data_IF_337951935338
#
_entry.id   IF_337951935338
#
_cell.length_a   1.000
_cell.length_b   1.000
_cell.length_c   1.000
_cell.angle_alpha   90.00
_cell.angle_beta   90.00
_cell.angle_gamma   90.00
#
_symmetry.space_group_name_H-M   'P 1'
#
loop_
_entity.id
_entity.type
_entity.pdbx_description
1 polymer ?
#
# COMPACT_ATOMS: atom_id res chain seq x y z
N UNK A 1 -13.67 28.11 16.57
CA UNK A 1 -12.66 27.00 16.04
C UNK A 1 -12.66 26.20 15.24
N UNK A 2 -12.30 25.92 14.16
CA UNK A 2 -12.98 25.03 13.28
C UNK A 2 -12.39 23.46 13.93
N UNK A 3 -13.04 22.97 13.66
CA UNK A 3 -12.91 21.36 14.19
C UNK A 3 -12.35 20.97 12.51
N UNK A 4 -11.00 20.77 12.72
CA UNK A 4 -10.76 19.79 11.47
C UNK A 4 -10.32 18.54 11.92
N UNK A 5 -11.98 17.91 11.39
CA UNK A 5 -11.82 16.21 11.14
C UNK A 5 -10.83 15.66 10.23
N UNK A 6 -9.88 15.60 10.89
CA UNK A 6 -9.05 14.46 9.74
C UNK A 6 -9.67 13.33 9.04
N UNK A 7 -9.54 13.24 7.99
CA UNK A 7 -9.97 11.57 7.77
C UNK A 7 -9.09 10.96 7.61
N UNK A 8 -8.56 9.39 8.03
CA UNK A 8 -7.97 8.54 8.30
C UNK A 8 -8.43 7.14 7.69
N UNK A 9 -7.61 7.01 6.38
CA UNK A 9 -7.76 5.16 6.44
C UNK A 9 -7.00 4.15 6.34
N UNK A 10 -7.69 3.18 7.24
CA UNK A 10 -7.14 2.56 7.99
C UNK A 10 -7.40 0.68 6.96
N UNK A 11 -6.22 -0.25 6.41
CA UNK A 11 -6.23 -0.68 6.02
C UNK A 11 -5.79 -2.14 6.18
N UNK A 12 -5.99 -3.08 6.42
CA UNK A 12 -5.26 -4.27 7.71
C UNK A 12 -6.82 -5.38 7.10
N UNK A 13 -6.35 -6.77 6.49
CA UNK A 13 -7.10 -7.54 6.80
C UNK A 13 -7.70 -8.06 7.95
N UNK A 14 -6.74 -7.98 8.99
CA UNK A 14 -7.32 -9.21 10.19
C UNK A 14 -8.09 -7.81 10.91
N UNK A 15 -9.32 -8.16 10.90
CA UNK A 15 -10.48 -7.57 11.25
C UNK A 15 -10.02 -7.13 13.36
N UNK A 16 -9.56 -7.90 13.96
CA UNK A 16 -9.22 -7.29 15.57
C UNK A 16 -8.15 -6.12 15.09
N UNK A 17 -7.11 -6.12 14.41
CA UNK A 17 -6.16 -5.52 14.41
C UNK A 17 -6.48 -4.20 13.60
N UNK A 18 -7.55 -4.20 12.71
CA UNK A 18 -8.10 -2.88 12.49
C UNK A 18 -9.38 -2.54 13.00
N UNK A 19 -10.08 -3.01 14.00
CA UNK A 19 -10.97 -2.71 14.65
C UNK A 19 -10.10 -1.77 15.85
N UNK A 20 -8.87 -2.41 16.49
CA UNK A 20 -8.56 -1.76 17.45
C UNK A 20 -7.66 -0.33 17.09
N UNK A 21 -7.24 -0.24 16.16
CA UNK A 21 -6.52 0.80 15.32
C UNK A 21 -7.88 1.94 14.72
N UNK A 22 -8.71 1.51 14.27
CA UNK A 22 -10.01 2.33 13.93
C UNK A 22 -10.75 3.06 15.77
N UNK A 23 -10.96 1.93 16.20
CA UNK A 23 -11.32 3.14 17.85
C UNK A 23 -10.42 4.06 18.18
N UNK A 24 -9.43 3.14 18.53
CA UNK A 24 -7.97 4.07 19.10
C UNK A 24 -7.68 5.42 18.36
N UNK A 25 -8.47 5.43 17.00
CA UNK A 25 -8.02 6.83 16.50
C UNK A 25 -8.87 7.48 16.80
N UNK A 26 -10.47 7.22 16.23
CA UNK A 26 -11.78 7.68 16.64
C UNK A 26 -12.12 8.70 17.78
N UNK A 27 -11.53 7.81 19.08
CA UNK A 27 -11.34 8.04 20.36
C UNK A 27 -10.57 9.54 20.26
N UNK A 28 -9.65 9.79 19.31
CA UNK A 28 -8.85 10.71 19.37
C UNK A 28 -9.22 12.06 18.43
N UNK A 29 -10.75 11.53 17.67
CA UNK A 29 -11.34 12.84 17.18
C UNK A 29 -11.26 12.79 15.41
N UNK A 30 -10.55 11.35 15.41
CA UNK A 30 -10.61 12.05 14.27
C UNK A 30 -11.72 10.46 13.21
N UNK A 31 -11.56 11.13 11.95
CA UNK A 31 -12.87 10.36 10.71
C UNK A 31 -12.25 9.35 10.51
N UNK A 32 -12.52 7.95 11.14
CA UNK A 32 -11.60 6.67 10.46
C UNK A 32 -12.78 6.05 9.62
N UNK A 33 -12.27 5.87 8.34
CA UNK A 33 -12.41 5.01 7.34
C UNK A 33 -12.11 3.39 7.17
N UNK A 34 -12.17 2.43 6.95
CA UNK A 34 -11.73 1.31 7.20
C UNK A 34 -11.68 0.09 6.03
N UNK A 35 -10.94 -0.55 5.11
CA UNK A 35 -10.57 -1.36 4.45
C UNK A 35 -10.29 -2.47 4.66
N UNK A 36 -10.29 -4.24 3.99
CA UNK A 36 -9.91 -4.97 4.38
C UNK A 36 -9.06 -5.55 3.70
N UNK A 37 -8.70 -5.02 2.34
CA UNK A 37 -7.77 -4.70 1.07
C UNK A 37 -7.35 -3.87 0.64
N UNK A 38 -6.48 -4.02 -0.81
CA UNK A 38 -6.04 -2.20 -1.14
C UNK A 38 -7.04 -2.29 -2.82
N UNK A 39 -7.83 -3.33 -2.92
CA UNK A 39 -9.38 -2.55 -3.64
C UNK A 39 -9.99 -2.52 -3.16
N UNK A 40 -10.74 -2.57 -1.85
CA UNK A 40 -11.96 -1.90 -1.41
C UNK A 40 -11.07 -0.13 -0.45
N UNK A 41 -9.84 -0.31 0.00
CA UNK A 41 -9.35 0.67 -0.48
C UNK A 41 -9.23 2.03 -1.31
N UNK A 42 -8.89 1.49 -2.61
CA UNK A 42 -9.08 2.44 -3.94
C UNK A 42 -10.57 2.88 -4.54
N UNK A 43 -11.28 1.54 -3.49
CA UNK A 43 -12.90 2.03 -4.30
C UNK A 43 -13.23 3.11 -3.22
N UNK A 44 -13.23 3.02 -1.70
CA UNK A 44 -13.25 3.95 -1.04
C UNK A 44 -12.05 6.00 -1.20
N UNK A 45 -11.54 5.41 -1.87
CA UNK A 45 -10.55 7.11 -2.03
C UNK A 45 -11.51 7.45 -4.01
N UNK A 46 -12.23 6.82 -4.32
CA UNK A 46 -12.49 7.16 -5.52
C UNK A 46 -14.27 8.07 -4.95
N UNK A 47 -14.78 7.67 -3.74
CA UNK A 47 -15.24 8.93 -3.53
C UNK A 47 -15.12 9.95 -2.63
N UNK A 48 -14.02 9.79 -1.61
CA UNK A 48 -13.49 10.90 -0.83
C UNK A 48 -11.92 10.25 -0.04
N UNK A 49 -11.20 11.39 -1.27
CA UNK A 49 -9.74 10.63 -0.24
C UNK A 49 -9.72 11.20 1.33
N UNK A 50 -8.47 10.26 1.55
CA UNK A 50 -8.34 10.51 2.99
C UNK A 50 -7.15 11.93 3.54
N UNK A 51 -6.79 12.35 4.58
CA UNK A 51 -5.73 13.10 4.71
C UNK A 51 -4.58 12.01 4.93
N UNK A 52 -4.67 11.30 5.65
CA UNK A 52 -3.45 10.10 5.84
C UNK A 52 -3.88 8.72 5.68
N UNK A 53 -2.65 7.87 5.23
CA UNK A 53 -3.16 6.45 5.12
C UNK A 53 -2.31 5.02 6.05
N UNK A 54 -3.19 4.44 6.49
CA UNK A 54 -2.30 3.64 7.04
C UNK A 54 -2.63 2.32 6.74
N UNK A 55 -1.96 1.17 6.19
CA UNK A 55 -1.86 -0.20 5.40
C UNK A 55 -0.56 -0.77 5.90
N UNK A 56 -1.20 -2.40 6.32
CA UNK A 56 -0.83 -3.44 6.49
C UNK A 56 0.14 -4.05 4.90
N UNK A 57 1.26 -3.92 4.84
CA UNK A 57 1.61 -4.65 3.65
C UNK A 57 1.45 -6.15 3.39
N UNK A 58 0.86 -6.92 4.27
CA UNK A 58 0.61 -8.30 3.56
C UNK A 58 -1.00 -8.33 3.87
N UNK A 59 -1.63 -8.31 2.78
CA UNK A 59 -2.60 -8.60 2.73
C UNK A 59 -3.00 -9.49 1.77
N UNK A 60 -4.83 -9.90 1.59
CA UNK A 60 -4.71 -10.96 0.57
C UNK A 60 -5.42 -9.97 -0.65
N UNK A 61 -5.36 -10.26 -2.14
CA UNK A 61 -6.05 -9.47 -3.11
C UNK A 61 -5.07 -8.64 -3.40
N UNK A 62 -5.19 -7.61 -2.84
CA UNK A 62 -4.22 -6.20 -3.32
C UNK A 62 -3.42 -6.42 -2.04
N UNK A 63 -1.92 -6.57 -2.01
CA UNK A 63 -1.09 -6.10 -0.89
C UNK A 63 -1.29 -4.77 -1.01
N UNK A 64 -0.26 -4.51 0.40
CA UNK A 64 -0.11 -3.11 0.46
C UNK A 64 0.77 -2.68 0.24
N UNK A 65 1.74 -3.33 -0.50
CA UNK A 65 3.15 -2.73 -1.39
C UNK A 65 2.38 -2.30 -2.51
N UNK A 66 1.64 -3.08 -3.31
CA UNK A 66 1.29 -2.71 -4.69
C UNK A 66 -0.31 -1.33 -4.77
N UNK A 67 -0.64 -1.56 -3.17
CA UNK A 67 -1.41 -0.21 -2.83
C UNK A 67 -0.64 0.83 -2.73
N UNK A 68 0.31 0.76 -2.29
CA UNK A 68 1.07 2.22 -1.40
C UNK A 68 1.68 2.46 -3.13
N UNK A 69 2.27 1.45 -4.14
CA UNK A 69 2.47 1.97 -5.17
C UNK A 69 1.84 2.72 -6.05
N UNK A 70 0.46 2.61 -6.09
CA UNK A 70 -0.73 2.80 -6.67
C UNK A 70 -0.79 4.81 -5.99
N UNK A 71 -1.01 4.62 -4.87
CA UNK A 71 -1.20 5.78 -3.61
C UNK A 71 -0.41 7.21 -4.29
N UNK A 72 1.32 6.48 -4.11
CA UNK A 72 2.03 7.06 -4.15
C UNK A 72 2.24 7.86 -5.53
N UNK A 73 1.79 7.02 -6.60
CA UNK A 73 2.03 7.70 -7.67
C UNK A 73 0.31 8.55 -8.12
N UNK A 74 -0.27 8.49 -7.49
CA UNK A 74 -1.71 8.94 -7.75
C UNK A 74 -1.87 10.61 -6.96
N UNK A 75 -1.97 10.20 -5.84
CA UNK A 75 -1.93 10.76 -4.80
C UNK A 75 -0.66 11.13 -3.82
N UNK A 76 0.35 11.43 -4.38
CA UNK A 76 1.88 11.90 -3.68
C UNK A 76 1.53 12.62 -2.34
N UNK A 77 0.23 13.52 -2.37
CA UNK A 77 0.04 14.40 -1.20
C UNK A 77 0.18 13.97 -0.37
N UNK A 78 -0.78 12.36 -0.36
CA UNK A 78 -1.01 12.07 1.04
C UNK A 78 0.26 11.16 1.68
N UNK A 79 0.15 11.70 2.91
CA UNK A 79 0.82 10.48 4.08
C UNK A 79 0.48 9.69 3.95
N UNK A 80 1.58 8.36 3.77
CA UNK A 80 1.11 6.55 4.40
C UNK A 80 2.25 6.18 5.16
N UNK A 81 1.70 5.57 5.97
CA UNK A 81 2.22 5.09 7.13
C UNK A 81 2.10 3.37 7.03
N UNK A 82 3.09 2.92 6.26
CA UNK A 82 3.24 0.88 6.30
C UNK A 82 3.12 0.20 7.72
N UNK A 83 2.82 -0.45 8.14
CA UNK A 83 2.37 -1.25 9.22
C UNK A 83 2.57 -2.91 8.91
N UNK A 84 3.88 -3.64 9.45
CA UNK A 84 4.10 -4.90 9.11
C UNK A 84 4.21 -5.95 10.07
N UNK A 85 3.97 -7.24 10.56
CA UNK A 85 4.00 -8.31 10.93
C UNK A 85 5.17 -9.23 10.64
N UNK A 86 5.82 -9.09 9.16
CA UNK A 86 7.34 -10.11 8.77
C UNK A 86 8.19 -8.97 9.08
N UNK A 87 8.28 -7.77 9.12
CA UNK A 87 9.45 -7.19 9.17
C UNK A 87 9.66 -6.59 10.63
N UNK A 88 10.55 -6.72 11.10
CA UNK A 88 11.22 -6.05 12.34
C UNK A 88 12.17 -5.24 12.10
N UNK A 89 11.95 -3.97 13.03
CA UNK A 89 12.74 -3.04 13.13
C UNK A 89 14.39 -3.07 13.38
N UNK A 90 15.27 -2.88 12.71
CA UNK A 90 15.52 -1.05 11.88
C UNK A 90 15.45 -1.69 10.75
N UNK A 91 15.21 -2.78 10.17
CA UNK A 91 15.11 -2.87 8.72
C UNK A 91 13.31 -2.21 8.12
N UNK A 92 13.46 -1.58 7.33
CA UNK A 92 12.58 -1.23 6.70
C UNK A 92 12.49 -1.82 5.08
N UNK A 93 11.66 -2.60 4.75
CA UNK A 93 11.24 -3.21 3.40
C UNK A 93 12.00 -2.66 2.33
N UNK A 94 12.38 -3.41 1.40
CA UNK A 94 13.41 -2.09 0.62
C UNK A 94 12.33 -2.20 -0.76
N UNK A 95 12.12 -0.73 -0.99
CA UNK A 95 11.22 -0.41 -1.76
C UNK A 95 9.63 0.39 -1.32
N UNK A 96 9.54 0.67 -0.04
CA UNK A 96 7.94 0.61 0.57
C UNK A 96 7.79 1.74 0.50
N UNK A 97 7.21 2.50 -0.27
CA UNK A 97 6.68 3.82 -0.73
C UNK A 97 6.16 4.30 0.75
N UNK A 98 6.64 4.49 1.62
CA UNK A 98 6.06 4.91 2.86
C UNK A 98 6.64 6.15 3.08
N UNK A 99 5.66 6.80 4.40
CA UNK A 99 6.60 8.32 5.08
C UNK A 99 6.99 7.86 6.01
N UNK A 100 6.17 6.35 6.69
CA UNK A 100 6.87 5.78 8.09
C UNK A 100 6.45 4.12 7.85
N UNK A 101 7.12 3.51 8.88
CA UNK A 101 6.84 2.15 8.82
C UNK A 101 6.96 2.06 10.79
N UNK A 102 5.84 0.96 10.36
CA UNK A 102 5.79 0.02 12.14
C UNK A 102 5.56 -1.10 12.17
N UNK A 103 6.60 -1.90 12.50
CA UNK A 103 6.29 -3.26 13.08
C UNK A 103 5.43 -3.70 14.07
N UNK A 104 4.47 -5.09 13.43
CA UNK A 104 3.76 -5.22 14.63
C UNK A 104 4.66 -6.52 15.73
N UNK A 105 4.28 -6.38 16.77
CA UNK A 105 2.74 -5.27 17.67
C UNK A 105 3.09 -4.26 17.64
N UNK A 106 1.61 -3.33 16.90
CA UNK A 106 1.88 -1.98 16.85
C UNK A 106 1.63 -1.26 18.31
N UNK A 107 2.07 -0.03 18.70
CA UNK A 107 2.27 0.47 19.65
C UNK A 107 1.16 1.64 19.04
N UNK A 108 0.26 1.51 19.68
CA UNK A 108 -0.71 2.99 19.61
C UNK A 108 -0.49 4.48 19.67
N UNK A 109 0.35 4.40 20.82
CA UNK A 109 0.79 5.90 21.45
C UNK A 109 2.03 6.23 20.13
N UNK A 110 2.91 5.70 19.82
CA UNK A 110 4.00 5.23 18.68
C UNK A 110 3.04 6.28 17.29
N UNK A 111 2.09 5.10 16.83
CA UNK A 111 1.37 5.46 15.43
C UNK A 111 0.68 7.00 15.68
N UNK A 112 0.12 7.37 16.55
CA UNK A 112 -0.37 8.44 17.43
C UNK A 112 0.24 9.68 17.18
N UNK A 113 1.34 9.71 17.36
CA UNK A 113 2.03 11.09 17.16
C UNK A 113 3.03 10.58 16.25
N UNK A 114 3.00 9.92 15.28
CA UNK A 114 4.00 9.49 13.66
C UNK A 114 2.46 10.05 13.13
N UNK A 115 1.35 9.70 13.16
CA UNK A 115 -0.08 10.40 12.25
C UNK A 115 0.37 12.28 12.48
N UNK A 116 0.42 12.59 13.85
CA UNK A 116 0.39 13.93 14.10
C UNK A 116 1.17 14.95 13.68
N UNK A 117 2.51 13.92 13.33
CA UNK A 117 3.92 14.78 12.78
C UNK A 117 3.65 14.87 11.18
N UNK A 118 2.80 13.77 10.73
CA UNK A 118 2.87 13.55 9.56
C UNK A 118 2.10 14.51 9.05
N UNK A 119 0.74 15.12 9.44
CA UNK A 119 -0.33 16.01 9.04
C UNK A 119 0.23 16.82 9.59
N UNK A 120 0.91 17.48 10.41
CA UNK A 120 1.41 18.95 10.76
C UNK A 120 2.07 19.36 9.77
N UNK A 121 3.64 17.99 9.90
CA UNK A 121 4.67 19.14 9.03
C UNK A 121 4.15 18.50 7.56
N UNK A 122 3.01 18.44 6.54
CA UNK A 122 2.72 17.54 5.30
C UNK A 122 3.17 19.17 4.09
N UNK A 123 4.52 19.34 4.25
CA UNK A 123 4.88 20.04 3.11
C UNK A 123 4.06 20.01 1.91
N UNK A 124 4.13 21.19 0.80
CA UNK A 124 3.70 20.79 -0.28
C UNK A 124 4.82 19.86 -0.80
N UNK A 125 4.37 18.79 -1.13
CA UNK A 125 5.41 17.63 -1.42
C UNK A 125 6.02 17.83 -2.97
N UNK A 126 7.13 18.63 -3.00
CA UNK A 126 7.78 18.67 -4.47
C UNK A 126 7.07 17.90 -5.35
N UNK A 127 6.39 18.18 -6.52
CA UNK A 127 6.06 17.36 -7.19
C UNK A 127 6.82 16.52 -8.25
N UNK A 128 7.59 15.44 -6.90
CA UNK A 128 8.59 14.24 -7.79
C UNK A 128 8.13 13.66 -8.73
N UNK A 129 8.99 13.46 -9.49
CA UNK A 129 8.40 12.80 -11.21
C UNK A 129 8.42 11.18 -10.70
N UNK A 130 7.20 11.39 -9.69
CA UNK A 130 6.69 9.89 -10.02
C UNK A 130 5.88 9.25 -10.96
N UNK A 131 5.22 9.98 -11.97
CA UNK A 131 4.06 9.98 -13.03
C UNK A 131 4.92 8.84 -13.85
N UNK A 132 6.64 8.20 -13.37
CA UNK A 132 6.87 7.38 -14.14
C UNK A 132 6.77 5.50 -13.59
N UNK A 133 6.97 5.83 -12.26
CA UNK A 133 7.20 5.00 -11.49
C UNK A 133 6.30 3.68 -11.97
N UNK A 134 6.72 2.74 -12.48
CA UNK A 134 5.87 1.42 -12.74
C UNK A 134 5.09 0.92 -11.21
N UNK A 135 3.92 0.43 -12.00
CA UNK A 135 2.46 -0.02 -10.69
C UNK A 135 3.23 -1.74 -10.62
N UNK A 136 3.58 -2.01 -8.93
CA UNK A 136 4.34 -3.83 -9.14
C UNK A 136 2.94 -4.27 -8.69
N UNK A 137 2.90 -5.82 -9.82
CA UNK A 137 1.34 -6.53 -9.80
C UNK A 137 2.07 -7.56 -9.58
N UNK A 138 0.99 -8.12 -8.77
CA UNK A 138 1.64 -9.95 -8.12
C UNK A 138 0.90 -10.94 -9.36
N UNK A 139 1.59 -11.46 -9.70
CA UNK A 139 1.06 -12.96 -10.47
C UNK A 139 -0.01 -13.16 -9.66
N UNK A 140 -1.20 -13.42 -9.97
CA UNK A 140 -2.51 -14.49 -9.29
C UNK A 140 -2.96 -15.48 -10.33
N UNK A 141 -1.84 -16.84 -9.89
CA UNK A 141 -2.30 -17.90 -10.84
C UNK A 141 -2.36 -17.40 -12.72
N UNK A 142 -2.87 -17.61 -13.19
CA UNK A 142 -2.93 -17.53 -14.76
C UNK A 142 -2.60 -16.24 -15.03
N UNK A 143 -3.07 -15.19 -14.45
CA UNK A 143 -4.07 -13.62 -14.63
C UNK A 143 -2.96 -12.88 -13.91
N UNK A 144 -2.38 -11.45 -14.47
CA UNK A 144 -2.22 -10.47 -13.99
C UNK A 144 -3.18 -9.27 -13.61
N UNK A 145 -3.38 -9.38 -12.36
CA UNK A 145 -4.77 -7.77 -12.18
C UNK A 145 -4.18 -6.61 -11.57
N UNK A 146 -4.49 -5.68 -12.68
CA UNK A 146 -3.54 -4.26 -12.95
C UNK A 146 -4.61 -3.79 -12.37
N UNK A 147 -4.16 -2.37 -11.37
CA UNK A 147 -4.87 -1.06 -11.51
C UNK A 147 -4.39 0.13 -12.30
N UNK A 148 -4.98 0.64 -13.05
CA UNK A 148 -4.92 1.96 -13.61
C UNK A 148 -4.56 3.02 -12.55
N UNK A 149 -3.62 3.98 -12.72
CA UNK A 149 -3.23 5.01 -11.75
C UNK A 149 -4.56 6.12 -11.91
N UNK A 150 -4.70 6.24 -13.39
CA UNK A 150 -5.54 7.42 -13.65
C UNK A 150 -6.57 7.14 -13.13
N UNK A 151 -7.62 6.15 -13.43
CA UNK A 151 -9.40 5.95 -13.06
C UNK A 151 -9.44 5.04 -12.04
N UNK A 152 -8.34 4.24 -11.14
CA UNK A 152 -8.51 3.82 -10.14
C UNK A 152 -9.08 2.57 -9.90
N UNK A 153 -9.45 1.91 -11.16
CA UNK A 153 -10.25 0.39 -11.87
C UNK A 153 -9.22 -0.30 -11.95
N UNK A 154 -9.41 -1.51 -11.61
CA UNK A 154 -8.21 -2.94 -11.80
C UNK A 154 -9.45 -3.96 -12.94
N UNK A 155 -8.47 -4.49 -13.47
CA UNK A 155 -8.75 -5.01 -14.68
C UNK A 155 -7.73 -6.53 -14.82
N UNK A 156 -8.42 -7.40 -15.37
CA UNK A 156 -7.64 -8.56 -15.48
C UNK A 156 -6.85 -8.63 -17.13
N UNK A 157 -5.42 -9.23 -16.96
CA UNK A 157 -5.03 -9.63 -18.28
C UNK A 157 -3.97 -11.03 -18.52
N UNK A 158 -4.10 -12.14 -19.14
CA UNK A 158 -3.66 -13.12 -19.01
C UNK A 158 -2.03 -13.15 -18.53
N UNK A 159 -1.95 -13.87 -17.72
CA UNK A 159 -0.55 -14.12 -17.56
C UNK A 159 0.51 -14.87 -18.42
N UNK A 160 1.15 -14.80 -19.15
CA UNK A 160 1.96 -15.37 -20.17
C UNK A 160 2.98 -16.55 -20.05
N UNK A 161 2.58 -18.15 -20.19
CA UNK A 161 3.04 -18.94 -19.87
C UNK A 161 4.68 -19.36 -19.89
N UNK A 162 5.34 -17.94 -20.24
CA UNK A 162 6.64 -18.33 -21.04
C UNK A 162 7.61 -17.53 -20.39
N UNK A 163 7.16 -16.31 -19.48
CA UNK A 163 8.54 -15.28 -19.37
C UNK A 163 9.14 -15.61 -18.01
N UNK A 164 10.15 -16.32 -17.76
CA UNK A 164 11.50 -15.82 -16.71
C UNK A 164 12.00 -14.27 -17.52
N UNK A 165 11.09 -13.35 -17.03
CA UNK A 165 11.94 -12.34 -17.65
C UNK A 165 11.56 -11.75 -15.82
N UNK A 166 12.48 -11.19 -14.86
CA UNK A 166 13.01 -10.60 -14.07
C UNK A 166 13.12 -9.45 -14.07
N UNK A 167 11.61 -8.33 -13.29
CA UNK A 167 11.76 -7.03 -13.46
C UNK A 167 11.51 -6.29 -14.83
N UNK A 168 10.77 -6.55 -15.78
CA UNK A 168 10.68 -5.72 -16.91
C UNK A 168 9.54 -5.29 -17.04
N UNK A 169 10.07 -3.83 -17.14
CA UNK A 169 8.88 -3.11 -17.51
C UNK A 169 8.02 -3.29 -18.48
N UNK A 170 6.65 -3.17 -18.31
CA UNK A 170 5.52 -3.58 -19.15
C UNK A 170 4.74 -2.39 -19.53
N UNK A 171 3.91 -1.98 -20.34
CA UNK A 171 3.31 -1.22 -20.62
C UNK A 171 2.05 -1.87 -21.66
N UNK A 172 1.01 -1.21 -21.07
CA UNK A 172 -0.09 -1.34 -21.62
C UNK A 172 -1.40 -0.31 -21.56
N UNK A 173 -2.42 -0.07 -22.21
CA UNK A 173 -3.47 1.10 -22.15
C UNK A 173 -4.30 0.39 -21.15
N UNK A 174 -5.14 1.09 -20.20
CA UNK A 174 -6.48 1.40 -19.09
C UNK A 174 -7.37 0.65 -20.74
N UNK A 175 -8.26 -0.73 -20.33
CA UNK A 175 -9.46 -0.83 -21.02
C UNK A 175 -10.59 0.17 -20.75
N UNK A 176 -10.46 0.60 -19.19
CA UNK A 176 -11.30 1.71 -19.33
C UNK A 176 -11.30 3.61 -19.47
N UNK A 177 -10.16 4.08 -19.66
CA UNK A 177 -9.41 5.21 -19.36
C UNK A 177 -8.44 5.72 -20.66
N UNK A 178 -8.17 4.61 -21.09
CA UNK A 178 -7.09 4.73 -22.00
C UNK A 178 -5.63 5.02 -21.99
N UNK A 179 -5.74 5.37 -20.47
CA UNK A 179 -4.50 5.67 -20.29
C UNK A 179 -3.39 4.70 -20.00
N UNK A 180 -1.81 5.02 -20.51
CA UNK A 180 -0.72 4.55 -20.07
C UNK A 180 -0.12 3.71 -19.12
N UNK A 181 -0.61 2.65 -18.71
CA UNK A 181 0.05 1.80 -17.47
C UNK A 181 1.06 1.35 -17.37
N UNK A 182 2.03 1.85 -16.56
CA UNK A 182 3.57 1.47 -16.74
C UNK A 182 3.39 0.31 -15.59
N UNK A 183 4.14 -0.71 -15.18
CA UNK A 183 3.71 -1.68 -14.38
C UNK A 183 5.01 -3.24 -14.83
N UNK A 184 5.30 -3.70 -13.44
CA UNK A 184 6.33 -4.31 -13.08
C UNK A 184 5.77 -5.27 -12.69
N UNK A 185 5.76 -6.90 -12.97
CA UNK A 185 5.39 -7.99 -12.31
C UNK A 185 6.14 -8.36 -11.04
N UNK A 186 5.98 -8.22 -10.09
CA UNK A 186 6.05 -8.98 -8.54
C UNK A 186 6.68 -10.54 -8.26
N UNK A 187 8.08 -11.02 -8.20
CA UNK A 187 8.15 -12.41 -8.39
C UNK A 187 7.69 -12.92 -6.82
N UNK A 188 6.81 -13.90 -6.76
CA UNK A 188 6.70 -14.10 -5.58
C UNK A 188 7.65 -14.89 -5.07
N UNK A 189 8.19 -15.04 -3.54
CA UNK A 189 9.36 -15.95 -3.30
C UNK A 189 9.36 -17.55 -3.95
N UNK A 190 8.00 -17.87 -3.76
CA UNK A 190 8.44 -19.61 -4.34
C UNK A 190 8.39 -19.52 -5.83
N UNK A 191 8.59 -18.12 -6.23
CA UNK A 191 8.93 -18.66 -7.80
C UNK A 191 10.56 -18.49 -8.23
N UNK A 192 11.12 -17.61 -7.02
CA UNK A 192 12.47 -17.96 -7.39
C UNK A 192 13.30 -18.58 -6.74
N UNK A 193 13.18 -20.24 -6.49
CA UNK A 193 13.83 -20.89 -5.97
C UNK A 193 14.90 -20.58 -4.93
N UNK A 194 14.78 -19.48 -4.64
CA UNK A 194 15.81 -18.81 -3.10
C UNK A 194 15.93 -20.13 -2.45
N UNK A 195 16.30 -20.44 -1.83
CA UNK A 195 16.63 -21.05 -0.50
C UNK A 195 15.92 -20.41 0.58
N UNK A 196 14.70 -20.47 1.44
CA UNK A 196 14.59 -19.95 2.20
C UNK A 196 15.50 -19.82 3.32
N UNK A 197 16.42 -18.81 3.62
CA UNK A 197 17.16 -18.66 5.25
C UNK A 197 16.92 -19.37 6.26
N UNK A 198 16.35 -20.47 6.55
CA UNK A 198 16.12 -20.88 7.68
C UNK A 198 17.23 -20.71 8.66
N UNK A 199 16.97 -19.42 9.53
CA UNK A 199 17.36 -18.88 10.88
C UNK A 199 17.11 -20.08 12.10
N UNK A 200 18.26 -21.26 12.02
CA UNK A 200 18.38 -22.13 12.61
C UNK A 200 18.98 -21.71 14.11
N UNK A 201 18.12 -21.00 14.91
CA UNK A 201 19.27 -20.99 16.01
C UNK A 201 19.06 -22.05 17.00
N UNK A 202 19.88 -22.63 17.28
CA UNK A 202 20.57 -23.69 18.04
C UNK A 202 21.46 -23.42 18.35
N UNK A 203 21.51 -22.76 19.71
CA UNK A 203 22.70 -23.33 20.70
C UNK A 203 22.81 -22.07 21.80
#
# INVERSE_FOLDING_TARGET
MANFHYRLLVIDDEHPSRDLVQSSLSMRGYEVCVAKDGFAALAQMRGALPDLIVTDLKMPNMSGFEFLSIARRRFPQIPTIAVSGEFHAPVEPLGVLADAFFAKPLRIEELLAKIVDLLRDAPPRPAIKRDRAPVWVPRNGEYYVITCTDCLRSFSIPAEKSVRVLRELRTLECIFCDAQVQFIVEETPEASGLPMIKNDRRA
#
